data_IF_859643628199
#
_entry.id   IF_859643628199
#
_cell.length_a   1.000
_cell.length_b   1.000
_cell.length_c   1.000
_cell.angle_alpha   90.00
_cell.angle_beta   90.00
_cell.angle_gamma   90.00
#
_symmetry.space_group_name_H-M   'P 1'
#
loop_
_entity.id
_entity.type
_entity.pdbx_description
1 polymer ?
#
# COMPACT_ATOMS: atom_id res chain seq x y z
N UNK A 1 -9.96 5.11 -2.84
CA UNK A 1 -8.06 5.35 -2.60
C UNK A 1 -7.53 5.08 -1.46
N UNK A 2 -8.50 4.38 -0.47
CA UNK A 2 -8.21 3.81 0.86
C UNK A 2 -6.85 2.43 0.64
N UNK A 3 -7.48 1.69 -0.41
CA UNK A 3 -6.81 0.59 -1.07
C UNK A 3 -5.52 0.20 -0.57
N UNK A 4 -4.95 -0.35 0.49
CA UNK A 4 -3.37 0.12 0.52
C UNK A 4 -3.05 1.53 0.81
N UNK A 5 -3.38 2.40 1.20
CA UNK A 5 -3.04 3.46 1.34
C UNK A 5 -3.66 3.81 2.50
N UNK A 6 -2.83 5.05 3.28
CA UNK A 6 -3.47 5.34 5.38
C UNK A 6 -4.23 6.47 4.63
N UNK A 7 -5.19 6.68 6.09
CA UNK A 7 -6.24 7.64 5.83
C UNK A 7 -5.70 8.94 5.82
N UNK A 8 -4.39 9.29 6.53
CA UNK A 8 -4.18 10.29 7.28
C UNK A 8 -3.66 10.85 5.42
N UNK A 9 -2.91 9.95 4.74
CA UNK A 9 -2.55 10.74 3.02
C UNK A 9 -3.55 10.65 2.56
N UNK A 10 -4.80 10.18 2.51
CA UNK A 10 -6.31 9.95 1.84
C UNK A 10 -7.04 11.27 2.40
N UNK A 11 -6.93 11.64 3.12
CA UNK A 11 -7.73 12.97 3.44
C UNK A 11 -7.94 14.02 2.29
N UNK A 12 -6.33 14.84 2.13
CA UNK A 12 -6.13 15.71 1.34
C UNK A 12 -6.31 15.38 -0.22
N UNK A 13 -6.13 13.97 -0.70
CA UNK A 13 -6.49 14.02 -1.70
C UNK A 13 -8.22 14.05 -2.27
N UNK A 14 -8.73 13.46 -0.92
CA UNK A 14 -9.96 13.21 -1.31
C UNK A 14 -11.10 14.39 -1.59
N UNK A 15 -10.49 15.60 -0.56
CA UNK A 15 -11.40 16.86 -0.09
C UNK A 15 -10.80 17.45 -1.63
N UNK A 16 -9.56 16.98 -2.32
CA UNK A 16 -9.05 17.93 -3.55
C UNK A 16 -9.49 16.82 -5.03
N UNK A 17 -9.90 16.13 -4.95
CA UNK A 17 -10.50 14.90 -6.04
C UNK A 17 -12.15 15.41 -5.73
N UNK A 18 -12.64 15.68 -4.98
CA UNK A 18 -14.27 15.82 -4.30
C UNK A 18 -14.50 17.27 -5.01
N UNK A 19 -13.71 18.60 -4.69
CA UNK A 19 -13.80 19.80 -5.34
C UNK A 19 -13.60 19.53 -6.64
N UNK A 20 -12.86 18.92 -7.22
CA UNK A 20 -12.90 19.25 -8.81
C UNK A 20 -13.57 18.33 -9.42
N UNK A 21 -13.92 17.33 -9.12
CA UNK A 21 -14.96 16.17 -9.60
C UNK A 21 -15.92 15.94 -8.45
N UNK A 22 -17.08 16.58 -8.33
CA UNK A 22 -18.10 16.36 -7.26
C UNK A 22 -19.48 15.57 -7.74
N UNK A 23 -19.27 14.93 -9.05
CA UNK A 23 -20.35 14.17 -9.43
C UNK A 23 -19.42 13.12 -10.46
N UNK A 24 -20.21 11.95 -10.70
CA UNK A 24 -19.67 10.69 -11.65
C UNK A 24 -19.77 11.25 -12.92
N UNK A 25 -20.41 12.13 -13.72
CA UNK A 25 -20.59 12.72 -14.57
C UNK A 25 -19.52 13.76 -14.61
N UNK A 26 -19.22 14.85 -14.13
CA UNK A 26 -18.05 15.65 -13.86
C UNK A 26 -16.41 14.57 -14.02
N UNK A 27 -16.88 13.72 -13.53
CA UNK A 27 -15.48 12.31 -13.23
C UNK A 27 -15.22 11.44 -15.10
N UNK A 28 -16.44 11.47 -15.29
CA UNK A 28 -16.45 10.52 -16.98
C UNK A 28 -16.23 11.37 -17.70
N UNK A 29 -16.18 12.72 -17.70
CA UNK A 29 -15.59 13.60 -18.63
C UNK A 29 -14.14 14.20 -18.32
N UNK A 30 -13.57 13.49 -17.52
CA UNK A 30 -11.90 13.56 -17.44
C UNK A 30 -11.12 13.52 -17.68
N UNK A 31 -9.94 13.64 -18.57
CA UNK A 31 -9.06 12.97 -19.28
C UNK A 31 -8.21 12.48 -18.38
N UNK A 32 -7.83 11.32 -19.10
CA UNK A 32 -6.93 10.02 -17.66
C UNK A 32 -5.77 11.11 -17.37
N UNK A 33 -5.20 12.05 -18.43
CA UNK A 33 -4.22 12.85 -17.71
C UNK A 33 -4.38 13.31 -16.54
N UNK A 34 -5.77 14.47 -16.27
CA UNK A 34 -6.38 15.38 -15.23
C UNK A 34 -6.60 14.29 -14.08
N UNK A 35 -6.90 13.14 -14.36
CA UNK A 35 -6.65 11.62 -13.11
C UNK A 35 -5.53 11.33 -12.91
N UNK A 36 -4.57 11.09 -13.73
CA UNK A 36 -3.61 11.00 -13.06
C UNK A 36 -2.59 11.95 -12.61
N UNK A 37 -2.41 13.61 -12.65
CA UNK A 37 -2.29 14.50 -12.09
C UNK A 37 -3.01 14.33 -10.52
N UNK A 38 -4.12 14.67 -10.84
CA UNK A 38 -4.65 14.65 -9.44
C UNK A 38 -4.79 13.01 -8.36
N UNK A 39 -4.04 11.85 -8.95
CA UNK A 39 -3.69 10.89 -8.34
C UNK A 39 -2.12 10.94 -7.85
N UNK A 40 -1.62 11.61 -8.32
CA UNK A 40 0.18 11.84 -8.21
C UNK A 40 0.17 11.81 -6.59
N UNK A 41 1.20 10.79 -6.70
CA UNK A 41 2.01 10.42 -4.86
C UNK A 41 0.84 9.55 -4.27
N UNK A 42 0.14 9.02 -4.15
CA UNK A 42 -1.29 8.12 -4.06
C UNK A 42 -0.65 6.81 -4.23
N UNK A 43 0.63 6.16 -5.18
CA UNK A 43 0.45 4.92 -5.79
C UNK A 43 -0.13 4.75 -6.12
N UNK A 44 0.09 3.28 -7.38
CA UNK A 44 -0.92 2.25 -7.33
C UNK A 44 -1.95 2.96 -8.90
N UNK A 45 -1.26 3.63 -9.91
CA UNK A 45 -2.45 4.63 -10.81
C UNK A 45 -3.57 3.91 -11.66
N UNK A 46 -2.93 2.53 -11.46
CA UNK A 46 -4.03 1.99 -12.22
C UNK A 46 -5.45 1.88 -11.49
N UNK A 47 -5.14 2.21 -10.37
CA UNK A 47 -6.85 2.57 -9.46
C UNK A 47 -7.39 3.74 -9.89
N UNK A 48 -6.96 5.11 -10.48
CA UNK A 48 -7.05 6.30 -10.74
C UNK A 48 -7.93 6.16 -11.53
N UNK A 49 -7.13 5.08 -12.82
CA UNK A 49 -7.64 4.76 -14.02
C UNK A 49 -8.46 4.12 -14.48
N UNK A 50 -8.82 2.81 -13.32
CA UNK A 50 -9.91 1.96 -13.31
C UNK A 50 -11.01 2.76 -12.80
N UNK A 51 -11.38 3.53 -11.71
CA UNK A 51 -12.37 4.56 -11.64
C UNK A 51 -12.37 5.37 -12.57
N UNK A 52 -11.98 6.39 -13.27
CA UNK A 52 -12.39 6.89 -13.91
C UNK A 52 -13.30 5.82 -15.10
N UNK A 53 -12.39 4.57 -16.03
CA UNK A 53 -13.43 4.00 -16.91
C UNK A 53 -14.76 3.41 -16.23
N UNK A 54 -14.82 2.68 -14.71
CA UNK A 54 -16.07 2.70 -13.95
C UNK A 54 -16.51 3.77 -13.95
N UNK A 55 -16.69 5.58 -13.78
CA UNK A 55 -17.11 6.25 -13.79
C UNK A 55 -17.71 6.49 -15.49
N UNK A 56 -17.33 6.32 -16.43
CA UNK A 56 -17.66 6.48 -17.94
C UNK A 56 -18.69 5.60 -17.91
N UNK A 57 -18.60 4.09 -17.51
CA UNK A 57 -18.94 2.98 -17.63
C UNK A 57 -20.48 3.46 -17.46
N UNK A 58 -20.39 3.72 -15.90
CA UNK A 58 -21.72 4.21 -15.57
C UNK A 58 -22.84 5.45 -15.94
N UNK A 59 -21.97 6.21 -16.36
CA UNK A 59 -22.83 7.14 -17.41
C UNK A 59 -23.00 6.80 -18.29
N UNK A 60 -22.56 5.84 -19.24
CA UNK A 60 -22.96 5.56 -20.86
C UNK A 60 -23.59 4.72 -20.65
N UNK A 61 -23.79 3.13 -19.60
CA UNK A 61 -24.62 1.80 -19.99
C UNK A 61 -25.61 1.79 -18.78
N UNK A 62 -25.80 2.49 -17.59
CA UNK A 62 -26.38 2.96 -16.90
C UNK A 62 -27.05 4.48 -16.37
N UNK A 63 -26.88 4.87 -16.95
CA UNK A 63 -27.12 6.69 -17.61
C UNK A 63 -27.19 7.39 -15.89
N UNK A 64 -26.22 7.01 -15.93
CA UNK A 64 -25.17 8.16 -14.63
C UNK A 64 -26.34 7.42 -12.89
N UNK A 65 -27.00 6.35 -13.07
CA UNK A 65 -27.37 5.92 -12.32
C UNK A 65 -26.26 4.60 -11.57
N UNK A 66 -25.65 4.69 -10.28
CA UNK A 66 -24.89 3.26 -10.06
C UNK A 66 -25.69 1.90 -9.27
N UNK A 67 -25.00 0.83 -9.91
CA UNK A 67 -25.64 0.19 -9.19
C UNK A 67 -26.08 -0.58 -7.61
N UNK A 68 -27.08 -0.59 -7.50
CA UNK A 68 -27.52 -0.87 -5.93
C UNK A 68 -26.93 -1.85 -4.96
N UNK A 69 -26.76 -2.86 -6.01
CA UNK A 69 -26.20 -4.12 -4.96
C UNK A 69 -24.56 -4.40 -5.12
N UNK A 70 -24.14 -5.36 -4.54
CA UNK A 70 -22.80 -5.30 -3.94
C UNK A 70 -22.19 -6.68 -5.45
N UNK A 71 -23.37 -7.49 -5.41
CA UNK A 71 -23.06 -8.64 -6.75
C UNK A 71 -23.34 -7.59 -8.04
N UNK A 72 -23.67 -7.07 -8.42
CA UNK A 72 -23.98 -5.51 -9.76
C UNK A 72 -22.40 -5.02 -9.32
N UNK A 73 -22.27 -4.36 -8.45
CA UNK A 73 -21.24 -3.63 -8.35
C UNK A 73 -19.75 -4.58 -8.87
N UNK A 74 -20.11 -5.34 -8.21
CA UNK A 74 -18.73 -6.70 -8.28
C UNK A 74 -18.67 -6.73 -9.86
N UNK A 75 -19.70 -7.08 -10.63
CA UNK A 75 -20.12 -7.99 -11.91
C UNK A 75 -19.86 -6.48 -13.17
N UNK A 76 -19.95 -5.51 -12.85
CA UNK A 76 -20.18 -4.53 -13.98
C UNK A 76 -19.47 -3.62 -13.92
N UNK A 77 -18.53 -3.38 -12.59
CA UNK A 77 -17.81 -2.35 -12.57
C UNK A 77 -16.11 -2.35 -12.34
N UNK A 78 -14.92 -1.75 -13.64
CA UNK A 78 -14.36 -2.20 -13.32
C UNK A 78 -13.39 -1.97 -12.56
N UNK A 79 -12.47 -2.88 -11.72
CA UNK A 79 -11.36 -2.57 -10.67
C UNK A 79 -12.35 -2.31 -8.95
N UNK A 80 -13.37 -2.95 -9.47
CA UNK A 80 -14.34 -2.82 -7.77
C UNK A 80 -13.99 -4.15 -7.67
N UNK A 81 -13.78 -4.60 -6.33
CA UNK A 81 -13.57 -6.26 -6.13
C UNK A 81 -14.61 -6.52 -5.03
N UNK A 82 -14.32 -7.82 -4.41
CA UNK A 82 -15.77 -7.88 -3.37
C UNK A 82 -15.47 -6.70 -1.98
N UNK A 83 -14.47 -6.50 -1.69
CA UNK A 83 -14.41 -5.81 -0.56
C UNK A 83 -15.08 -4.23 -1.24
N UNK A 84 -14.83 -3.57 -1.90
CA UNK A 84 -15.15 -2.70 -2.70
C UNK A 84 -16.86 -2.48 -2.89
N UNK A 85 -17.56 -3.74 -3.78
CA UNK A 85 -18.54 -3.92 -3.35
C UNK A 85 -19.67 -3.39 -2.53
N UNK A 86 -19.01 -4.46 -1.90
CA UNK A 86 -19.87 -4.36 -0.75
C UNK A 86 -19.62 -3.34 0.31
N UNK A 87 -18.59 -2.45 0.41
CA UNK A 87 -18.33 -1.17 1.15
C UNK A 87 -19.38 -0.07 0.63
N UNK A 88 -19.14 0.10 -0.79
CA UNK A 88 -20.11 0.86 -1.31
C UNK A 88 -21.90 0.46 -0.90
N UNK A 89 -22.35 -0.73 -1.30
CA UNK A 89 -23.36 -1.26 -1.27
C UNK A 89 -24.12 -1.38 0.35
N UNK A 90 -23.51 -1.40 1.24
CA UNK A 90 -23.78 -1.06 2.87
C UNK A 90 -23.81 -0.11 3.22
N UNK A 91 -22.61 1.36 2.68
CA UNK A 91 -22.44 2.42 2.79
C UNK A 91 -23.20 3.61 2.53
N UNK A 92 -23.38 3.04 1.04
CA UNK A 92 -24.36 3.92 -0.20
C UNK A 92 -26.12 3.46 -0.15
N UNK A 93 -26.19 2.33 -0.07
CA UNK A 93 -26.96 1.67 -0.55
C UNK A 93 -27.93 0.97 0.75
N UNK A 94 -27.30 1.23 2.31
CA UNK A 94 -28.03 0.03 3.34
C UNK A 94 -28.24 -1.39 2.82
N UNK A 95 -27.67 -2.09 1.69
CA UNK A 95 -27.59 -3.40 1.70
C UNK A 95 -26.63 -4.04 2.50
N UNK A 96 -27.93 -4.94 3.10
CA UNK A 96 -27.12 -6.32 4.34
C UNK A 96 -26.01 -6.88 3.98
N UNK A 97 -24.80 -6.53 3.89
CA UNK A 97 -23.75 -7.41 3.57
C UNK A 97 -22.76 -6.97 4.11
N UNK A 98 -21.90 -7.83 4.57
CA UNK A 98 -20.54 -7.38 5.59
C UNK A 98 -19.17 -7.49 4.15
N UNK A 99 -18.43 -6.64 5.54
CA UNK A 99 -17.25 -6.94 4.18
C UNK A 99 -16.09 -7.36 4.79
N UNK A 100 -14.92 -7.47 4.51
CA UNK A 100 -14.00 -7.82 5.04
C UNK A 100 -12.28 -7.51 4.33
N UNK A 101 -11.54 -6.87 5.06
CA UNK A 101 -10.46 -5.73 4.85
C UNK A 101 -9.53 -6.80 6.34
N UNK A 102 -8.14 -5.62 6.12
CA UNK A 102 -7.43 -6.50 7.03
C UNK A 102 -7.51 -5.58 8.53
N UNK A 103 -8.47 -5.34 8.51
CA UNK A 103 -8.57 -4.57 9.99
C UNK A 103 -9.72 -5.70 10.10
N UNK A 104 -10.72 -5.67 9.84
CA UNK A 104 -11.88 -7.03 9.93
C UNK A 104 -11.60 -8.10 10.51
N UNK A 105 -10.55 -8.76 9.45
CA UNK A 105 -9.83 -10.20 9.26
C UNK A 105 -9.23 -10.13 10.89
N UNK A 106 -8.40 -9.30 11.28
CA UNK A 106 -7.92 -9.68 12.06
C UNK A 106 -8.94 -9.34 13.68
N UNK A 107 -9.97 -8.45 13.79
CA UNK A 107 -10.91 -8.67 14.75
C UNK A 107 -11.86 -9.88 14.85
N UNK A 108 -12.27 -10.11 13.27
CA UNK A 108 -13.17 -11.69 13.45
C UNK A 108 -12.10 -12.67 14.24
N UNK A 109 -10.96 -12.77 13.68
CA UNK A 109 -10.31 -14.24 13.75
C UNK A 109 -10.34 -14.46 15.18
N UNK A 110 -9.53 -12.93 16.52
CA UNK A 110 -9.65 -12.49 17.13
C UNK A 110 -11.09 -13.10 18.42
N UNK A 111 -11.91 -12.35 17.50
CA UNK A 111 -13.35 -12.68 18.35
C UNK A 111 -13.92 -14.45 18.06
N UNK A 112 -13.44 -14.80 17.20
CA UNK A 112 -13.58 -16.32 16.88
C UNK A 112 -12.49 -17.71 17.14
N UNK A 113 -11.48 -16.93 17.81
CA UNK A 113 -10.25 -17.90 17.76
C UNK A 113 -9.83 -18.55 16.61
N UNK A 114 -9.99 -17.95 15.31
CA UNK A 114 -9.34 -18.27 14.11
C UNK A 114 -7.39 -18.19 13.99
N UNK A 115 -7.24 -19.15 14.15
CA UNK A 115 -5.82 -18.72 14.42
C UNK A 115 -4.93 -19.10 12.93
N UNK A 116 -5.67 -19.77 11.58
CA UNK A 116 -4.85 -20.43 10.71
C UNK A 116 -4.73 -19.26 10.29
N UNK A 117 -3.89 -19.35 8.96
CA UNK A 117 -3.39 -18.59 7.98
C UNK A 117 -4.36 -17.47 7.53
N UNK A 118 -4.77 -16.10 7.64
CA UNK A 118 -5.24 -15.00 7.09
C UNK A 118 -5.28 -15.55 5.50
N UNK A 119 -4.30 -15.72 5.13
CA UNK A 119 -4.09 -15.99 3.76
C UNK A 119 -5.12 -17.40 2.78
N UNK A 120 -5.08 -17.99 3.20
CA UNK A 120 -5.62 -19.20 3.31
C UNK A 120 -7.36 -19.28 2.65
N UNK A 121 -7.64 -19.68 1.87
CA UNK A 121 -8.84 -19.73 0.86
C UNK A 121 -10.10 -20.21 2.04
N UNK A 122 -10.07 -20.76 3.09
CA UNK A 122 -10.79 -21.88 3.90
C UNK A 122 -11.07 -20.50 4.93
N UNK A 123 -10.19 -20.15 5.55
CA UNK A 123 -10.14 -18.90 6.58
C UNK A 123 -10.48 -17.85 5.56
N UNK A 124 -10.12 -17.29 4.74
CA UNK A 124 -10.90 -16.42 4.18
C UNK A 124 -12.53 -16.51 3.57
N UNK A 125 -12.71 -17.43 3.00
CA UNK A 125 -14.30 -17.83 2.92
C UNK A 125 -15.19 -17.86 4.56
N UNK A 126 -14.28 -18.67 5.71
CA UNK A 126 -15.59 -18.68 7.24
C UNK A 126 -15.27 -16.93 7.27
N UNK A 127 -14.29 -16.02 7.18
CA UNK A 127 -14.35 -14.68 7.58
C UNK A 127 -15.37 -13.84 6.65
N UNK A 128 -15.86 -14.17 5.42
CA UNK A 128 -16.73 -13.57 4.62
C UNK A 128 -18.21 -13.93 4.93
N UNK A 129 -18.24 -14.96 5.30
CA UNK A 129 -19.40 -16.08 6.25
C UNK A 129 -19.70 -15.69 7.48
N UNK A 130 -18.36 -14.90 8.26
CA UNK A 130 -18.90 -14.48 9.36
C UNK A 130 -19.42 -13.22 9.97
N UNK A 131 -18.62 -12.67 8.42
CA UNK A 131 -19.23 -11.06 8.45
C UNK A 131 -20.32 -10.95 7.85
N UNK A 132 -20.94 -11.67 6.95
CA UNK A 132 -22.37 -11.82 6.71
C UNK A 132 -23.23 -12.28 7.51
N UNK A 133 -22.86 -12.96 8.79
CA UNK A 133 -23.58 -13.55 9.60
C UNK A 133 -23.98 -12.54 10.70
N UNK A 134 -22.62 -11.43 11.06
CA UNK A 134 -22.92 -10.56 11.93
C UNK A 134 -23.04 -8.81 11.92
N UNK A 135 -23.34 -8.69 10.77
CA UNK A 135 -23.68 -7.17 9.81
C UNK A 135 -24.95 -7.14 10.46
N UNK A 136 -25.53 -6.04 11.40
CA UNK A 136 -26.28 -5.37 11.20
C UNK A 136 -27.28 -5.18 10.13
N UNK A 137 -28.44 -5.58 10.34
CA UNK A 137 -29.45 -5.63 8.69
C UNK A 137 -29.87 -4.42 9.19
N UNK A 138 -30.20 -3.44 9.66
CA UNK A 138 -30.69 -2.24 10.07
C UNK A 138 -29.78 -0.88 9.50
N UNK A 139 -28.05 -1.15 9.67
CA UNK A 139 -27.41 0.03 9.70
C UNK A 139 -26.20 -1.13 9.74
N UNK A 140 -26.19 -1.59 8.62
CA UNK A 140 -24.99 -2.54 7.93
C UNK A 140 -23.80 -1.43 7.36
N UNK A 141 -23.83 -0.28 6.46
CA UNK A 141 -22.96 0.53 6.68
C UNK A 141 -21.97 1.05 7.61
N UNK A 142 -22.56 1.20 9.04
CA UNK A 142 -22.03 1.87 10.39
C UNK A 142 -21.84 1.07 10.79
N UNK A 143 -22.11 -0.64 10.75
CA UNK A 143 -22.10 -1.87 11.37
C UNK A 143 -20.31 -1.67 10.79
N UNK A 144 -20.44 -1.79 9.14
CA UNK A 144 -19.48 -2.53 8.85
C UNK A 144 -18.23 -1.05 8.96
N UNK A 145 -18.46 0.29 8.87
CA UNK A 145 -17.50 0.91 9.48
C UNK A 145 -16.75 0.65 10.62
N UNK A 146 -17.93 0.48 11.94
CA UNK A 146 -17.61 -0.07 13.05
C UNK A 146 -16.53 -1.13 13.18
N UNK A 147 -16.57 -1.92 12.17
CA UNK A 147 -15.98 -2.97 12.46
C UNK A 147 -14.31 -2.60 11.88
N UNK A 148 -14.39 -1.93 10.90
CA UNK A 148 -13.22 -1.25 10.09
C UNK A 148 -12.22 -0.55 11.13
N UNK A 149 -13.20 0.72 11.79
CA UNK A 149 -12.30 1.33 12.70
C UNK A 149 -12.16 0.83 14.15
N UNK A 150 -12.84 -0.34 14.54
CA UNK A 150 -12.58 -0.97 15.98
C UNK A 150 -11.16 -1.95 15.27
N UNK A 151 -10.89 -2.38 14.62
CA UNK A 151 -9.74 -2.80 13.98
C UNK A 151 -8.36 -1.69 13.95
N UNK A 152 -9.00 -0.82 13.41
CA UNK A 152 -8.06 -0.19 13.16
C UNK A 152 -7.12 0.77 14.56
N UNK A 153 -8.00 1.19 15.32
CA UNK A 153 -8.12 2.06 16.72
C UNK A 153 -7.84 1.64 18.10
N UNK A 154 -8.14 -0.14 17.90
CA UNK A 154 -8.70 -0.11 19.48
C UNK A 154 -7.63 -1.48 19.10
N UNK A 155 -8.45 -2.65 18.04
CA UNK A 155 -7.98 -4.01 18.16
C UNK A 155 -6.79 -4.02 16.89
N UNK A 156 -5.95 -3.35 17.47
CA UNK A 156 -4.28 -3.15 16.34
C UNK A 156 -4.10 -4.41 16.14
N UNK A 157 -2.58 -4.36 15.07
CA UNK A 157 -1.96 -5.54 14.96
C UNK A 157 -1.01 -5.90 16.07
N UNK A 158 -0.74 -4.79 16.41
CA UNK A 158 0.49 -4.81 17.63
C UNK A 158 -0.07 -3.96 18.85
N UNK A 159 -0.04 -4.72 20.30
CA UNK A 159 -0.29 -4.26 21.65
C UNK A 159 -2.17 -3.51 21.65
N UNK A 160 -2.81 -4.21 21.11
CA UNK A 160 -3.99 -4.07 21.28
C UNK A 160 -5.11 -3.37 22.96
N UNK A 161 -5.95 -2.80 22.95
CA UNK A 161 -5.68 -2.14 24.05
C UNK A 161 -7.19 -2.63 24.18
N UNK A 162 -7.48 -4.03 24.52
CA UNK A 162 -8.27 -5.14 24.67
C UNK A 162 -9.70 -4.43 26.26
N UNK A 163 -8.37 -3.52 27.31
CA UNK A 163 -9.17 -3.10 28.34
C UNK A 163 -10.57 -2.10 27.79
N UNK A 164 -9.92 -1.44 26.78
CA UNK A 164 -10.83 -0.19 26.24
C UNK A 164 -11.77 -0.82 24.96
N UNK A 165 -11.75 -1.72 24.55
CA UNK A 165 -12.55 -2.80 23.73
C UNK A 165 -13.93 -2.81 23.91
N UNK A 166 -14.66 -2.24 23.32
CA UNK A 166 -16.44 -2.20 23.46
C UNK A 166 -16.65 -4.01 22.84
N UNK A 167 -16.37 -4.44 22.58
CA UNK A 167 -16.84 -5.75 22.21
C UNK A 167 -15.70 -6.92 23.07
N UNK A 168 -15.30 -6.58 24.38
CA UNK A 168 -13.80 -7.05 25.16
C UNK A 168 -14.92 -8.45 25.48
N UNK A 169 -16.48 -8.38 25.92
CA UNK A 169 -16.85 -9.39 26.89
C UNK A 169 -17.40 -10.57 25.31
N UNK A 170 -17.01 -10.21 24.34
CA UNK A 170 -17.34 -11.03 23.27
C UNK A 170 -16.21 -11.47 22.50
N UNK A 171 -14.66 -11.26 22.94
CA UNK A 171 -13.89 -11.84 22.22
C UNK A 171 -13.16 -13.06 22.79
N UNK A 172 -13.75 -14.53 22.80
CA UNK A 172 -12.91 -15.55 22.61
C UNK A 172 -11.52 -15.63 22.74
N UNK A 173 -10.77 -14.72 21.97
CA UNK A 173 -9.15 -14.43 22.18
C UNK A 173 -8.93 -14.09 23.61
N UNK A 174 -9.73 -12.91 23.99
CA UNK A 174 -9.60 -12.35 25.38
C UNK A 174 -9.48 -13.17 26.75
N UNK A 175 -10.80 -13.93 26.36
CA UNK A 175 -11.70 -14.92 27.41
C UNK A 175 -10.59 -16.54 27.02
N UNK A 176 -9.87 -16.59 25.75
CA UNK A 176 -8.75 -17.80 26.12
C UNK A 176 -7.24 -16.90 27.07
N UNK A 177 -7.23 -15.81 26.69
CA UNK A 177 -5.81 -15.24 27.47
C UNK A 177 -5.72 -15.03 28.72
N UNK A 178 -7.06 -14.90 29.35
CA UNK A 178 -7.49 -14.64 30.79
C UNK A 178 -7.58 -15.89 31.84
N UNK A 179 -8.45 -16.88 30.83
CA UNK A 179 -8.06 -18.45 31.07
C UNK A 179 -6.20 -18.86 31.45
N UNK A 180 -5.74 -19.05 30.58
CA UNK A 180 -4.35 -19.13 30.49
C UNK A 180 -3.93 -18.29 32.09
N UNK A 181 -4.13 -17.39 32.22
CA UNK A 181 -3.33 -16.38 33.46
C UNK A 181 -4.01 -16.79 34.52
N UNK A 182 -4.95 -17.39 34.90
CA UNK A 182 -6.07 -17.97 35.66
C UNK A 182 -5.80 -19.56 36.13
N UNK A 183 -5.07 -20.18 35.25
CA UNK A 183 -4.18 -21.85 35.24
C UNK A 183 -2.95 -21.33 35.76
N UNK A 184 -2.07 -20.49 35.39
CA UNK A 184 -1.22 -19.78 35.99
C UNK A 184 -1.16 -19.44 37.47
N UNK A 185 -2.35 -18.38 38.24
CA UNK A 185 -1.92 -18.18 39.30
C UNK A 185 -2.88 -19.31 40.45
N UNK A 186 -3.44 -20.26 39.77
CA UNK A 186 -4.06 -21.42 41.05
C UNK A 186 -2.94 -22.71 41.18
N UNK A 187 -1.92 -22.37 41.60
CA UNK A 187 -0.81 -23.34 42.67
C UNK A 187 -1.64 -24.27 43.47
N UNK A 188 -2.95 -23.91 43.50
CA UNK A 188 -3.81 -24.53 44.29
C UNK A 188 -4.34 -25.85 42.63
N UNK A 189 -3.99 -26.91 43.26
CA UNK A 189 -4.48 -28.13 42.47
C UNK A 189 -5.77 -28.74 41.93
N UNK A 190 -7.13 -27.74 41.85
CA UNK A 190 -8.28 -28.31 41.52
C UNK A 190 -8.22 -27.88 39.77
N UNK A 191 -8.37 -29.16 39.92
CA UNK A 191 -8.82 -29.44 38.20
C UNK A 191 -10.03 -29.16 37.76
N UNK A 192 -10.39 -28.02 37.57
CA UNK A 192 -11.50 -27.06 36.47
C UNK A 192 -11.90 -28.63 35.98
N UNK A 193 -12.90 -29.01 35.93
CA UNK A 193 -13.48 -30.51 35.48
C UNK A 193 -14.72 -29.91 34.24
N UNK A 194 -14.16 -29.23 33.20
CA UNK A 194 -15.12 -29.13 32.46
C UNK A 194 -14.01 -28.34 30.99
N UNK A 195 -12.95 -29.62 31.11
CA UNK A 195 -11.89 -29.78 29.76
C UNK A 195 -13.11 -30.71 28.65
N UNK A 196 -14.53 -30.23 28.54
CA UNK A 196 -15.06 -30.69 27.47
C UNK A 196 -14.59 -29.93 25.83
N UNK A 197 -13.95 -30.67 25.29
CA UNK A 197 -12.85 -30.22 23.72
C UNK A 197 -14.76 -29.14 23.16
N UNK A 198 -14.51 -29.06 22.68
CA UNK A 198 -15.17 -27.77 21.41
C UNK A 198 -15.58 -29.21 20.55
N UNK A 199 -16.51 -29.09 20.03
CA UNK A 199 -16.89 -30.27 19.33
C UNK A 199 -16.08 -30.26 17.89
N UNK A 200 -16.18 -28.88 17.34
CA UNK A 200 -14.62 -28.68 16.53
C UNK A 200 -13.60 -28.93 16.30
N UNK A 201 -13.22 -29.61 17.87
CA UNK A 201 -11.48 -29.85 18.14
C UNK A 201 -11.69 -31.24 18.25
N UNK A 202 -12.86 -32.25 17.85
CA UNK A 202 -12.74 -33.49 17.97
C UNK A 202 -12.42 -34.22 16.38
N UNK A 203 -12.22 -32.94 15.52
CA UNK A 203 -11.70 -33.00 14.32
C UNK A 203 -10.16 -33.23 13.90
N UNK A 204 -9.46 -34.48 13.68
CA UNK A 204 -8.50 -34.44 13.79
C UNK A 204 -7.67 -33.60 13.24
N UNK A 205 -7.86 -32.71 11.93
CA UNK A 205 -6.98 -31.34 11.54
C UNK A 205 -8.04 -30.22 11.43
N UNK A 206 -8.36 -29.26 12.38
CA UNK A 206 -9.10 -28.15 11.85
C UNK A 206 -8.21 -27.07 10.94
N UNK A 207 -8.66 -26.81 9.69
CA UNK A 207 -8.11 -25.41 9.09
C UNK A 207 -8.67 -23.90 9.74
N UNK A 208 -8.78 -23.90 10.65
CA UNK A 208 -9.07 -23.02 11.25
C UNK A 208 -8.29 -22.59 12.57
N UNK A 209 -8.28 -23.80 13.36
CA UNK A 209 -7.17 -23.67 14.25
C UNK A 209 -5.94 -23.30 13.56
N UNK A 210 -4.99 -22.71 15.16
CA UNK A 210 -3.74 -22.79 14.98
C UNK A 210 -3.20 -24.16 14.49
N UNK A 211 -1.94 -23.50 13.46
CA UNK A 211 -1.14 -24.80 13.21
C UNK A 211 -0.78 -25.61 14.07
N UNK A 212 -0.55 -27.07 13.88
CA UNK A 212 -0.08 -27.57 15.04
C UNK A 212 1.63 -27.61 15.48
N UNK A 213 2.25 -26.99 14.28
CA UNK A 213 3.71 -26.68 14.34
C UNK A 213 3.58 -24.90 15.10
N UNK A 214 2.40 -24.52 15.47
CA UNK A 214 2.76 -22.99 15.65
C UNK A 214 1.98 -23.43 17.34
N UNK A 215 1.97 -23.68 18.07
CA UNK A 215 1.73 -23.60 19.53
C UNK A 215 1.64 -22.45 19.95
N UNK A 216 0.12 -22.07 20.89
CA UNK A 216 0.03 -20.71 21.90
C UNK A 216 1.42 -20.21 22.53
N UNK A 217 1.52 -18.97 22.04
CA UNK A 217 2.88 -18.02 22.94
C UNK A 217 2.14 -17.24 24.00
N UNK A 218 2.31 -17.39 25.50
CA UNK A 218 1.83 -16.53 26.28
C UNK A 218 2.35 -14.61 26.53
N UNK A 219 3.50 -14.91 25.49
CA UNK A 219 3.73 -13.49 25.27
C UNK A 219 2.70 -12.63 24.32
N UNK A 220 2.69 -13.00 23.41
CA UNK A 220 1.39 -13.07 21.98
C UNK A 220 0.24 -12.45 22.71
N UNK A 221 -0.26 -13.13 23.57
CA UNK A 221 -1.74 -13.11 24.01
C UNK A 221 -2.56 -13.40 22.97
N UNK A 222 -3.63 -12.31 22.96
CA UNK A 222 -4.74 -12.12 21.77
C UNK A 222 -3.51 -12.10 20.05
N UNK A 223 -2.94 -11.16 19.86
CA UNK A 223 -1.78 -11.59 19.14
C UNK A 223 -1.55 -12.85 18.45
N UNK A 224 -2.03 -13.97 19.09
CA UNK A 224 -1.77 -15.65 18.18
C UNK A 224 -2.40 -15.65 17.51
N UNK A 225 -3.94 -14.56 17.40
CA UNK A 225 -4.92 -14.61 16.63
C UNK A 225 -5.20 -13.13 15.72
N UNK A 226 -4.84 -13.07 14.21
CA UNK A 226 -4.82 -14.74 13.69
C UNK A 226 -2.75 -14.80 12.94
N UNK A 227 -2.62 -16.25 13.05
CA UNK A 227 -1.21 -16.07 12.93
C UNK A 227 -0.74 -15.38 11.63
N UNK A 228 0.52 -14.83 11.67
CA UNK A 228 0.85 -14.12 10.77
C UNK A 228 1.86 -14.87 9.99
N UNK A 229 1.25 -15.04 8.08
CA UNK A 229 1.76 -15.52 7.26
C UNK A 229 2.91 -14.97 7.16
N UNK A 230 4.19 -16.29 6.62
CA UNK A 230 5.66 -15.69 6.58
C UNK A 230 5.51 -15.00 5.43
N UNK A 231 6.00 -14.15 5.38
CA UNK A 231 6.73 -13.31 4.18
C UNK A 231 7.51 -13.38 3.34
N UNK A 232 7.23 -14.07 2.07
CA UNK A 232 8.40 -14.42 0.98
C UNK A 232 8.77 -13.10 1.17
N UNK A 233 10.23 -13.44 0.93
CA UNK A 233 11.07 -12.20 0.56
C UNK A 233 10.88 -11.72 -0.87
N UNK A 234 11.27 -10.24 -0.68
CA UNK A 234 10.88 -9.34 -1.85
C UNK A 234 12.02 -9.61 -3.05
N UNK A 235 11.09 -10.02 -4.45
CA UNK A 235 12.56 -10.15 -5.75
C UNK A 235 13.40 -8.62 -5.81
N UNK A 236 14.61 -9.41 -5.72
CA UNK A 236 15.37 -7.97 -5.93
C UNK A 236 15.72 -7.91 -7.71
N UNK A 237 14.95 -7.02 -8.12
CA UNK A 237 15.47 -6.37 -9.47
C UNK A 237 16.65 -5.43 -9.98
N UNK A 238 17.08 -5.46 -10.51
CA UNK A 238 18.39 -4.24 -10.92
C UNK A 238 17.66 -4.05 -12.50
N UNK A 239 17.64 -2.93 -11.99
CA UNK A 239 17.40 -1.62 -13.40
C UNK A 239 18.03 -0.30 -13.70
N UNK A 240 18.61 -0.42 -15.14
CA UNK A 240 19.42 0.54 -16.02
C UNK A 240 18.52 1.78 -16.48
N UNK A 241 19.36 2.97 -15.55
CA UNK A 241 18.38 4.09 -16.67
C UNK A 241 19.36 4.79 -17.42
N UNK A 242 19.00 5.16 -18.83
CA UNK A 242 19.92 5.53 -19.55
C UNK A 242 19.52 7.02 -19.80
N UNK A 243 19.98 7.99 -19.84
CA UNK A 243 19.75 9.63 -19.75
C UNK A 243 20.23 10.20 -21.08
N UNK A 244 19.32 10.23 -21.99
CA UNK A 244 20.46 10.87 -23.48
C UNK A 244 19.94 12.31 -23.34
N UNK A 245 21.32 12.59 -24.01
CA UNK A 245 21.28 14.67 -23.98
C UNK A 245 22.11 15.10 -24.73
N UNK A 246 20.89 15.44 -25.69
CA UNK A 246 21.59 17.01 -27.34
C UNK A 246 21.62 17.97 -26.77
N UNK A 247 22.67 18.32 -26.97
CA UNK A 247 22.98 19.77 -27.22
C UNK A 247 22.55 20.55 -28.04
N UNK A 248 21.76 21.68 -28.18
CA UNK A 248 22.07 22.28 -29.06
C UNK A 248 23.03 23.92 -29.63
N UNK A 249 22.90 24.69 -30.65
CA UNK A 249 23.68 25.52 -31.40
C UNK A 249 22.81 26.89 -30.19
N UNK A 250 23.81 26.97 -29.00
CA UNK A 250 23.10 27.82 -28.03
C UNK A 250 23.23 27.63 -26.86
N UNK A 251 23.35 26.26 -26.29
CA UNK A 251 23.99 26.11 -25.06
C UNK A 251 22.59 24.92 -24.20
N UNK A 252 21.34 24.98 -25.28
CA UNK A 252 20.33 24.28 -24.85
C UNK A 252 20.64 22.74 -24.30
N UNK A 253 19.89 22.76 -23.45
CA UNK A 253 19.65 20.65 -23.60
C UNK A 253 18.53 20.16 -24.04
N UNK A 254 18.25 19.42 -24.38
CA UNK A 254 17.33 18.63 -24.67
C UNK A 254 17.33 16.97 -24.29
N UNK A 255 16.39 16.20 -23.28
CA UNK A 255 16.71 15.07 -22.70
C UNK A 255 15.71 13.99 -23.93
N UNK A 256 16.14 12.93 -24.27
CA UNK A 256 15.30 11.86 -25.04
C UNK A 256 14.45 11.25 -24.02
N UNK A 257 12.96 11.17 -23.81
CA UNK A 257 11.82 10.83 -23.04
C UNK A 257 11.28 9.73 -23.88
N UNK A 258 11.45 8.08 -22.98
CA UNK A 258 10.63 7.09 -23.89
C UNK A 258 9.27 7.03 -22.71
N UNK A 259 8.34 7.10 -23.92
CA UNK A 259 6.73 6.34 -23.18
C UNK A 259 6.67 5.25 -23.48
N UNK A 260 6.36 4.41 -22.11
CA UNK A 260 6.02 3.59 -21.79
C UNK A 260 4.89 2.42 -22.30
N UNK A 261 4.52 1.69 -22.36
CA UNK A 261 3.55 0.86 -23.17
C UNK A 261 2.49 0.77 -22.17
N UNK A 262 1.40 1.17 -22.85
CA UNK A 262 -0.27 1.15 -22.00
C UNK A 262 -0.05 0.01 -20.95
N UNK A 263 0.28 -0.89 -20.80
CA UNK A 263 0.34 -2.14 -20.32
C UNK A 263 1.15 -2.20 -19.44
N UNK A 264 1.48 -2.96 -17.58
CA UNK A 264 3.00 -2.80 -17.04
C UNK A 264 3.11 -1.89 -15.61
N UNK A 265 4.36 -2.03 -14.77
CA UNK A 265 3.85 -1.55 -13.53
C UNK A 265 4.00 -0.30 -12.87
N UNK A 266 4.61 0.29 -14.46
CA UNK A 266 5.01 2.18 -13.72
C UNK A 266 3.94 2.88 -15.33
N UNK A 267 3.27 3.34 -14.97
CA UNK A 267 2.45 4.14 -15.80
C UNK A 267 2.12 5.71 -16.22
N UNK A 268 3.20 6.43 -16.99
CA UNK A 268 3.12 7.61 -17.47
C UNK A 268 3.75 8.44 -16.46
N UNK A 269 4.83 9.08 -16.84
CA UNK A 269 5.34 9.90 -15.52
C UNK A 269 6.65 10.61 -16.49
N UNK A 270 6.52 12.10 -16.98
CA UNK A 270 7.35 12.65 -17.67
C UNK A 270 8.47 13.62 -16.73
N UNK A 271 9.99 13.14 -16.78
CA UNK A 271 10.37 13.35 -15.79
C UNK A 271 11.56 14.10 -16.87
N UNK A 272 12.01 15.71 -16.69
CA UNK A 272 13.02 16.43 -17.39
C UNK A 272 13.97 16.57 -16.39
N UNK A 273 15.05 16.75 -16.59
CA UNK A 273 16.02 17.09 -15.94
C UNK A 273 17.04 18.32 -16.30
N UNK A 274 16.77 19.26 -15.70
CA UNK A 274 17.09 20.96 -15.80
C UNK A 274 18.35 20.54 -15.05
N UNK A 275 19.90 21.43 -15.77
CA UNK A 275 20.82 21.46 -14.98
C UNK A 275 21.01 22.76 -14.89
N UNK A 276 21.27 23.25 -13.33
CA UNK A 276 21.48 25.08 -13.13
C UNK A 276 23.42 24.72 -12.67
N UNK A 277 23.90 25.99 -13.24
CA UNK A 277 25.59 26.18 -12.62
C UNK A 277 25.24 27.00 -11.62
N UNK A 278 25.88 26.73 -10.36
CA UNK A 278 26.54 28.00 -9.47
C UNK A 278 27.45 28.57 -9.21
N UNK A 279 27.46 29.96 -8.55
CA UNK A 279 28.88 30.45 -9.05
C UNK A 279 30.33 29.94 -8.33
N UNK A 280 30.06 28.96 -7.65
CA UNK A 280 30.76 28.04 -7.00
C UNK A 280 31.62 26.79 -7.53
N UNK A 281 31.24 26.65 -9.15
CA UNK A 281 31.18 25.89 -10.30
C UNK A 281 30.34 24.15 -9.77
N UNK A 282 29.70 24.44 -8.85
CA UNK A 282 28.57 22.90 -8.58
C UNK A 282 27.05 23.51 -9.57
N UNK A 283 27.24 22.01 -10.17
CA UNK A 283 26.32 21.80 -10.90
C UNK A 283 25.14 21.05 -10.10
N UNK A 284 23.38 21.56 -10.18
CA UNK A 284 22.43 21.27 -9.87
C UNK A 284 21.41 21.02 -10.41
N UNK A 285 21.52 19.25 -10.39
CA UNK A 285 20.08 18.88 -11.72
C UNK A 285 19.10 18.92 -11.07
N UNK A 286 17.77 19.18 -11.30
CA UNK A 286 16.48 19.38 -11.13
C UNK A 286 16.11 18.09 -11.87
N UNK A 287 14.95 17.74 -11.32
CA UNK A 287 14.02 16.73 -11.71
C UNK A 287 12.50 18.06 -12.18
N UNK A 288 12.32 18.04 -13.69
CA UNK A 288 11.25 19.03 -13.52
C UNK A 288 10.03 18.21 -14.18
N UNK A 289 8.76 18.08 -13.48
CA UNK A 289 7.65 16.88 -14.00
C UNK A 289 7.10 18.14 -14.58
N UNK A 290 6.49 17.69 -15.84
CA UNK A 290 6.04 18.88 -16.48
C UNK A 290 4.36 18.37 -16.73
N UNK A 291 3.30 18.94 -15.79
CA UNK A 291 2.37 18.56 -16.59
C UNK A 291 1.44 19.32 -17.53
N UNK A 292 0.75 18.35 -18.17
CA UNK A 292 0.11 18.76 -19.61
C UNK A 292 -0.09 19.82 -19.89
N UNK A 293 -0.71 20.60 -18.86
CA UNK A 293 -1.00 22.49 -18.81
C UNK A 293 0.29 23.21 -18.44
N UNK A 294 1.38 22.54 -18.82
CA UNK A 294 2.40 23.61 -18.84
C UNK A 294 2.78 24.43 -17.52
N UNK A 295 2.04 23.85 -16.10
CA UNK A 295 2.66 24.07 -15.03
C UNK A 295 3.79 23.17 -14.66
N UNK A 296 5.17 23.95 -14.42
CA UNK A 296 6.19 22.75 -13.82
C UNK A 296 6.12 22.30 -12.67
N UNK A 297 5.14 21.80 -11.80
CA UNK A 297 5.72 21.08 -10.70
C UNK A 297 7.45 20.60 -10.28
N UNK A 298 8.06 21.19 -9.57
CA UNK A 298 9.31 20.98 -8.60
C UNK A 298 9.44 19.95 -8.26
N UNK A 299 10.17 18.73 -8.32
CA UNK A 299 10.64 17.38 -7.71
C UNK A 299 11.71 17.74 -7.00
N UNK A 300 12.31 18.20 -6.20
CA UNK A 300 14.02 18.42 -5.56
C UNK A 300 14.47 16.81 -5.66
N UNK A 301 14.93 16.61 -6.74
CA UNK A 301 16.13 15.64 -6.51
C UNK A 301 17.66 15.98 -7.10
N UNK A 302 18.02 16.95 -6.02
CA UNK A 302 19.54 16.58 -6.51
C UNK A 302 20.29 16.51 -7.04
N UNK A 303 21.12 15.94 -8.33
CA UNK A 303 21.99 15.76 -8.39
C UNK A 303 23.41 16.45 -8.29
N UNK A 304 24.21 15.68 -7.22
CA UNK A 304 25.63 17.03 -6.91
C UNK A 304 26.51 16.21 -7.62
N UNK A 305 27.37 16.99 -8.68
CA UNK A 305 28.34 16.09 -9.19
C UNK A 305 29.61 16.96 -8.64
N UNK A 306 30.50 16.30 -7.60
CA UNK A 306 32.05 16.46 -7.05
C UNK A 306 32.95 15.79 -7.40
N UNK A 307 33.86 16.73 -8.06
CA UNK A 307 35.03 16.37 -8.82
C UNK A 307 35.72 16.12 -7.60
N UNK A 308 36.31 15.09 -7.79
CA UNK A 308 37.43 14.10 -7.16
C UNK A 308 39.51 14.91 -7.59
N UNK A 309 40.00 15.15 -6.49
CA UNK A 309 41.68 15.46 -7.17
C UNK A 309 41.98 14.37 -7.92
N UNK A 310 41.98 13.22 -8.31
CA UNK A 310 41.86 12.11 -8.96
C UNK A 310 41.37 12.36 -10.36
N UNK A 311 40.74 13.83 -10.68
CA UNK A 311 39.42 13.68 -12.01
C UNK A 311 38.35 13.13 -12.05
N UNK A 312 38.07 12.26 -10.94
CA UNK A 312 36.67 11.40 -10.64
C UNK A 312 35.65 12.34 -10.69
N UNK A 313 34.74 12.21 -11.27
CA UNK A 313 33.05 12.49 -10.94
C UNK A 313 32.11 11.91 -10.37
N UNK A 314 31.79 12.30 -9.31
CA UNK A 314 30.91 11.75 -8.32
C UNK A 314 29.53 12.60 -8.49
N UNK A 315 28.57 11.64 -8.95
CA UNK A 315 27.07 12.47 -8.52
C UNK A 315 26.32 11.79 -7.91
N UNK A 316 25.58 12.46 -6.70
CA UNK A 316 25.00 11.94 -5.49
C UNK A 316 23.24 12.19 -5.89
N UNK A 317 22.90 11.26 -5.41
CA UNK A 317 20.63 11.74 -6.05
C UNK A 317 20.56 11.83 -3.98
N UNK A 318 20.07 13.13 -4.66
CA UNK A 318 19.64 13.79 -3.10
C UNK A 318 18.05 14.26 -2.94
N UNK A 319 17.02 13.58 -2.11
CA UNK A 319 15.82 13.64 -2.43
C UNK A 319 15.11 14.33 -0.60
N UNK A 320 14.70 15.66 -0.83
CA UNK A 320 14.39 16.13 0.20
C UNK A 320 12.46 15.53 0.53
N UNK A 321 13.00 15.01 1.43
CA UNK A 321 11.34 14.99 2.31
C UNK A 321 10.74 16.01 2.50
N UNK A 322 9.20 15.73 2.71
CA UNK A 322 8.45 17.06 3.56
C UNK A 322 8.64 17.50 4.31
N UNK A 323 9.14 17.04 5.38
CA UNK A 323 9.65 17.35 6.26
C UNK A 323 11.00 18.61 6.62
N UNK A 324 11.87 18.84 5.54
CA UNK A 324 12.97 19.25 6.10
C UNK A 324 13.98 19.02 5.87
N UNK A 325 14.16 17.25 6.33
CA UNK A 325 15.29 16.28 6.81
C UNK A 325 15.52 15.87 4.96
N UNK A 326 17.30 15.67 4.83
CA UNK A 326 17.74 15.49 3.27
C UNK A 326 17.63 13.78 3.58
N UNK A 327 16.78 13.40 2.82
CA UNK A 327 17.00 11.59 2.32
C UNK A 327 17.83 11.32 1.75
N UNK A 328 19.16 10.89 1.86
CA UNK A 328 20.38 10.38 1.22
C UNK A 328 20.14 9.75 0.81
N UNK A 329 19.43 8.88 -1.00
CA UNK A 329 19.03 7.83 -1.26
C UNK A 329 20.28 7.51 -2.32
N UNK A 330 21.45 7.15 -1.20
CA UNK A 330 22.59 6.71 -1.81
C UNK A 330 23.04 5.62 -2.62
N UNK A 331 22.80 6.00 -4.25
CA UNK A 331 22.80 6.16 -5.63
C UNK A 331 23.83 6.73 -5.90
N UNK A 332 24.96 6.55 -6.32
CA UNK A 332 26.33 6.78 -6.46
C UNK A 332 26.18 6.73 -7.79
N UNK A 333 26.57 7.35 -8.98
CA UNK A 333 27.03 7.51 -10.07
C UNK A 333 28.48 8.20 -10.44
N UNK A 334 29.33 7.11 -10.74
CA UNK A 334 30.84 7.51 -10.77
C UNK A 334 31.58 7.33 -12.13
N UNK A 335 31.59 8.20 -12.88
CA UNK A 335 32.33 8.42 -14.02
C UNK A 335 33.69 8.32 -13.88
N UNK A 336 33.92 7.24 -14.94
CA UNK A 336 35.70 7.12 -15.06
C UNK A 336 35.93 7.19 -16.48
N UNK A 337 37.26 8.45 -16.62
CA UNK A 337 37.45 8.40 -17.99
C UNK A 337 38.46 7.40 -18.01
N UNK A 338 38.67 6.20 -19.04
CA UNK A 338 39.51 5.49 -19.66
C UNK A 338 40.93 6.59 -20.35
N UNK A 339 42.05 5.64 -21.11
CA UNK A 339 42.74 6.70 -21.19
C UNK A 339 42.43 6.65 -22.90
N UNK A 340 41.90 5.53 -23.44
CA UNK A 340 41.48 5.88 -24.72
C UNK A 340 40.15 6.98 -24.81
N UNK A 341 40.23 7.33 -24.25
CA UNK A 341 38.75 8.64 -24.05
C UNK A 341 37.43 7.92 -23.93
N UNK A 342 37.20 6.55 -23.91
CA UNK A 342 35.62 6.14 -23.32
C UNK A 342 35.58 6.70 -22.30
N UNK A 343 33.89 6.78 -21.50
CA UNK A 343 33.84 7.14 -20.47
C UNK A 343 33.06 6.04 -19.95
N UNK A 344 33.32 5.41 -18.59
CA UNK A 344 32.77 3.88 -18.10
C UNK A 344 32.32 4.89 -16.69
N UNK A 345 30.54 3.98 -16.58
CA UNK A 345 30.01 4.67 -15.51
C UNK A 345 29.23 3.61 -14.93
N UNK A 346 30.17 3.63 -13.33
CA UNK A 346 29.45 2.97 -12.47
C UNK A 346 28.29 3.16 -11.82
N UNK A 347 27.08 2.17 -11.18
CA UNK A 347 26.49 2.51 -10.52
C UNK A 347 26.62 1.90 -8.92
N UNK A 348 26.73 3.04 -7.97
CA UNK A 348 27.51 2.40 -6.77
C UNK A 348 26.06 2.66 -5.65
N UNK A 349 25.37 1.32 -5.43
CA UNK A 349 24.59 1.62 -4.02
C UNK A 349 25.12 0.58 -3.23
N UNK A 350 25.07 1.41 -1.74
CA UNK A 350 24.82 0.87 -0.33
C UNK A 350 23.75 0.40 0.25
N UNK A 351 24.09 -0.79 0.12
CA UNK A 351 23.15 -1.57 1.85
C UNK A 351 23.32 -1.15 2.43
N UNK A 352 21.81 -1.18 3.16
CA UNK A 352 21.43 -0.59 4.92
C UNK A 352 22.35 -0.81 5.54
N UNK A 353 23.25 -2.66 5.16
CA UNK A 353 23.97 -2.86 5.85
C UNK A 353 25.56 -2.89 5.77
N UNK A 354 26.30 -1.38 5.78
CA UNK A 354 27.59 -1.19 5.01
C UNK A 354 28.57 -1.67 4.26
N UNK A 355 28.11 -3.01 3.32
CA UNK A 355 28.56 -3.80 2.20
C UNK A 355 28.06 -2.79 1.07
N UNK A 356 29.47 -2.29 0.31
CA UNK A 356 29.39 -1.54 -0.95
C UNK A 356 29.29 -2.81 -1.81
N UNK A 357 28.42 -2.67 -2.77
CA UNK A 357 27.75 -3.27 -3.77
C UNK A 357 28.66 -2.66 -5.18
N UNK A 358 29.17 -3.07 -5.86
CA UNK A 358 29.81 -2.56 -7.32
C UNK A 358 29.11 -3.46 -8.32
N UNK A 359 28.31 -2.24 -9.30
CA UNK A 359 28.01 -3.34 -10.38
C UNK A 359 28.50 -2.34 -11.31
N UNK A 360 29.14 -3.32 -12.56
CA UNK A 360 29.81 -2.84 -13.63
C UNK A 360 28.75 -2.38 -14.62
N UNK A 361 28.82 -1.01 -15.52
CA UNK A 361 27.85 -0.99 -16.59
C UNK A 361 28.85 -1.14 -17.80
N UNK A 362 28.39 -1.36 -19.02
CA UNK A 362 29.37 -1.14 -20.05
C UNK A 362 28.11 0.03 -20.64
N UNK A 363 28.79 0.86 -21.16
CA UNK A 363 28.22 2.17 -21.96
C UNK A 363 28.64 1.83 -23.51
N UNK A 364 27.68 1.19 -24.31
CA UNK A 364 28.21 1.60 -26.00
C UNK A 364 27.93 2.90 -26.38
#
# INVERSE_FOLDING_TARGET
MLQQTQVATVVEYYKRWMKKWPTLQDLAKASLEEVNEMWAGLGYYSRGRRLLEGAQKVVQEFGGKMPRTAEALLKHLPGVGRYTAGAIASIAYSQATGIVDGNVIRVLCRMRLIGASSTSQAVQNKLWSLANDVVDQDHPGDFNQGMMELGATVCTPKSPSCASCPAQSLCLAKAQVERNKSKNGNKLGIKDRTDIPDIECVVEKCDLCLPENETWDEKEGVQNYPRKAGKKAARVERTSVCVVCRRKRGGERQYYLVQRAQKGQLIRTSVCVVCRRKRDGERQYYLVQRAQKGQLMRTSVCVVCRRKRDGERQYYLVQRAQKGQLIRTSVCVVCRRKRDGERQYYLVQRAQKGQLIRTSVCVV
#
